data_IF_006193308611
#
_entry.id   IF_006193308611
#
_cell.length_a   1.000
_cell.length_b   1.000
_cell.length_c   1.000
_cell.angle_alpha   90.00
_cell.angle_beta   90.00
_cell.angle_gamma   90.00
#
_symmetry.space_group_name_H-M   'P 1'
#
loop_
_entity.id
_entity.type
_entity.pdbx_description
1 polymer ?
#
# COMPACT_ATOMS: atom_id res chain seq x y z
N UNK A 1 -64.25 12.82 18.55
CA UNK A 1 -62.59 13.46 19.08
C UNK A 1 -61.91 12.51 18.63
N UNK A 2 -61.20 12.75 17.79
CA UNK A 2 -60.01 11.86 17.56
C UNK A 2 -59.09 12.39 16.15
N UNK A 3 -58.59 13.46 16.76
CA UNK A 3 -57.46 14.36 15.48
C UNK A 3 -55.97 13.95 16.12
N UNK A 4 -55.21 13.91 14.96
CA UNK A 4 -53.60 13.87 15.26
C UNK A 4 -53.09 12.30 15.49
N UNK A 5 -52.60 12.72 14.23
CA UNK A 5 -51.34 11.96 14.56
C UNK A 5 -50.50 11.85 12.60
N UNK A 6 -50.28 12.73 12.06
CA UNK A 6 -49.93 11.76 10.74
C UNK A 6 -49.09 13.62 10.11
N UNK A 7 -47.83 13.70 11.33
CA UNK A 7 -46.91 15.02 10.47
C UNK A 7 -45.65 14.23 10.92
N UNK A 8 -45.06 13.52 10.29
CA UNK A 8 -43.24 13.22 10.54
C UNK A 8 -42.59 12.23 9.67
N UNK A 9 -42.43 12.16 8.47
CA UNK A 9 -41.69 11.09 7.98
C UNK A 9 -41.24 11.75 6.61
N UNK A 10 -40.35 12.77 6.07
CA UNK A 10 -40.38 13.68 4.98
C UNK A 10 -39.47 14.29 4.98
N UNK A 11 -38.51 14.23 6.15
CA UNK A 11 -37.15 14.54 6.38
C UNK A 11 -36.02 14.19 6.44
N UNK A 12 -35.72 12.80 6.36
CA UNK A 12 -34.49 12.01 5.93
C UNK A 12 -33.89 11.58 4.57
N UNK A 13 -34.30 11.90 4.02
CA UNK A 13 -33.55 11.29 2.16
C UNK A 13 -32.42 12.82 1.66
N UNK A 14 -32.46 13.64 2.03
CA UNK A 14 -31.47 14.91 1.20
C UNK A 14 -30.08 14.94 1.58
N UNK A 15 -29.19 14.45 2.52
CA UNK A 15 -28.15 14.85 3.15
C UNK A 15 -27.49 13.43 2.75
N UNK A 16 -27.85 12.24 2.33
CA UNK A 16 -26.70 11.37 1.47
C UNK A 16 -25.80 11.46 1.03
N UNK A 17 -26.11 12.63 -0.78
CA UNK A 17 -25.47 12.35 -1.75
C UNK A 17 -24.54 13.40 -1.65
N UNK A 18 -24.40 14.38 -0.33
CA UNK A 18 -23.71 15.05 -1.00
C UNK A 18 -21.65 14.66 -0.47
N UNK A 19 -21.96 13.68 0.89
CA UNK A 19 -20.62 13.18 1.22
C UNK A 19 -19.70 12.99 0.52
N UNK A 20 -20.19 11.84 -0.77
CA UNK A 20 -19.51 10.89 -1.30
C UNK A 20 -18.35 11.92 -2.79
N UNK A 21 -19.36 12.35 -2.91
CA UNK A 21 -18.78 13.70 -3.90
C UNK A 21 -17.60 14.38 -3.52
N UNK A 22 -17.79 14.73 -2.34
CA UNK A 22 -16.71 15.94 -1.50
C UNK A 22 -15.48 15.02 -0.91
N UNK A 23 -15.46 13.85 -0.65
CA UNK A 23 -14.55 12.99 -0.67
C UNK A 23 -13.80 12.36 -1.31
N UNK A 24 -14.20 12.39 -2.63
CA UNK A 24 -13.55 11.97 -4.11
C UNK A 24 -12.74 12.93 -4.30
N UNK A 25 -13.22 14.77 -4.20
CA UNK A 25 -12.08 15.42 -4.54
C UNK A 25 -11.37 15.54 -3.62
N UNK A 26 -10.92 15.31 -2.49
CA UNK A 26 -10.22 15.46 -1.38
C UNK A 26 -9.30 14.22 -1.51
N UNK A 27 -9.40 13.29 -1.92
CA UNK A 27 -8.55 12.07 -2.52
C UNK A 27 -6.97 12.53 -3.14
N UNK A 28 -7.55 13.18 -4.02
CA UNK A 28 -6.35 13.33 -5.49
C UNK A 28 -5.53 14.91 -4.94
N UNK A 29 -6.17 15.42 -3.95
CA UNK A 29 -5.22 16.89 -3.50
C UNK A 29 -3.92 16.63 -2.76
N UNK A 30 -3.87 15.22 -2.36
CA UNK A 30 -2.21 15.40 -1.59
C UNK A 30 -1.56 14.28 -1.21
N UNK A 31 -1.62 13.53 -2.82
CA UNK A 31 -0.33 12.41 -3.00
C UNK A 31 0.73 12.64 -3.00
N UNK A 32 1.61 12.23 -1.95
CA UNK A 32 3.11 12.35 -1.76
C UNK A 32 3.58 11.98 -3.14
N UNK A 33 5.10 11.87 -3.76
CA UNK A 33 5.63 11.55 -4.99
C UNK A 33 6.07 10.24 -4.15
N UNK A 34 6.26 9.30 -4.50
CA UNK A 34 6.65 8.19 -4.59
C UNK A 34 7.78 8.17 -4.89
N UNK A 35 9.22 8.49 -3.79
CA UNK A 35 10.55 8.73 -4.10
C UNK A 35 11.23 7.54 -3.07
N UNK A 36 12.11 7.35 -2.99
CA UNK A 36 13.19 6.42 -2.46
C UNK A 36 12.92 6.94 -0.93
N UNK A 37 13.21 8.08 -0.92
CA UNK A 37 13.39 9.07 0.38
C UNK A 37 12.49 8.97 1.16
N UNK A 38 11.04 9.13 0.30
CA UNK A 38 9.95 9.13 0.77
C UNK A 38 9.38 7.77 1.46
N UNK A 39 9.27 6.52 0.53
CA UNK A 39 9.07 5.36 0.80
C UNK A 39 10.08 4.71 1.90
N UNK A 40 11.37 5.32 2.22
CA UNK A 40 12.37 4.97 3.20
C UNK A 40 11.76 6.14 4.54
N UNK A 41 11.29 7.17 4.17
CA UNK A 41 10.41 7.75 5.74
C UNK A 41 9.52 7.21 6.04
N UNK A 42 8.47 6.56 5.39
CA UNK A 42 7.24 5.87 5.82
C UNK A 42 7.16 4.75 6.66
N UNK A 43 8.68 3.73 6.24
CA UNK A 43 8.51 2.76 6.86
C UNK A 43 9.49 3.20 8.19
N UNK A 44 10.21 4.33 8.43
CA UNK A 44 10.81 4.54 9.59
C UNK A 44 9.54 5.63 10.97
N UNK A 45 8.54 5.92 9.99
CA UNK A 45 7.86 6.73 10.79
C UNK A 45 6.32 5.56 11.35
N UNK A 46 6.30 4.44 10.83
CA UNK A 46 6.06 3.35 10.64
C UNK A 46 7.25 2.27 12.20
N UNK A 47 7.77 3.00 12.50
CA UNK A 47 8.36 2.63 13.90
C UNK A 47 9.40 1.77 13.37
N UNK A 48 9.83 0.99 12.07
CA UNK A 48 10.75 -0.21 11.64
C UNK A 48 11.78 1.14 11.49
N UNK A 49 13.01 0.28 12.37
CA UNK A 49 14.38 0.46 12.36
C UNK A 49 15.32 -0.10 11.26
N UNK A 50 15.85 0.80 10.59
CA UNK A 50 16.68 0.07 9.17
C UNK A 50 17.74 -0.77 10.34
N UNK A 51 17.78 -2.07 9.58
CA UNK A 51 19.52 -2.57 9.87
C UNK A 51 20.27 -2.40 8.95
N UNK A 52 19.88 -2.28 7.74
CA UNK A 52 21.05 -1.52 6.93
C UNK A 52 20.61 0.04 6.33
N UNK A 53 21.55 0.37 6.03
CA UNK A 53 21.51 1.75 4.70
C UNK A 53 22.65 2.21 3.61
N UNK A 54 22.63 2.25 2.47
CA UNK A 54 23.13 2.20 1.54
C UNK A 54 22.42 3.62 1.08
N UNK A 55 23.77 4.23 -0.21
CA UNK A 55 23.00 5.03 -0.99
C UNK A 55 21.67 4.81 -1.71
N UNK A 56 21.64 3.50 -2.24
CA UNK A 56 20.47 3.21 -2.94
C UNK A 56 19.85 2.54 -2.64
N UNK A 57 20.04 1.81 -0.97
CA UNK A 57 19.14 0.72 -0.32
C UNK A 57 18.80 0.97 0.48
N UNK A 58 18.08 0.22 0.91
CA UNK A 58 17.43 0.31 2.60
C UNK A 58 16.71 -1.00 3.05
N UNK A 59 17.80 -1.55 4.02
CA UNK A 59 16.89 -2.82 4.13
C UNK A 59 16.20 -2.71 5.84
N UNK A 60 15.07 -2.70 5.85
CA UNK A 60 14.19 -2.91 7.35
C UNK A 60 13.91 -4.26 7.78
N UNK A 61 14.18 -4.64 8.94
CA UNK A 61 13.98 -5.83 9.60
C UNK A 61 12.41 -6.22 10.81
N UNK A 62 12.04 -6.64 10.66
CA UNK A 62 11.34 -6.67 11.96
C UNK A 62 11.00 -8.56 12.44
N UNK A 63 10.95 -8.63 13.15
CA UNK A 63 10.96 -10.55 13.95
C UNK A 63 10.92 -10.33 15.47
N UNK A 64 9.90 -11.62 15.10
CA UNK A 64 9.86 -12.17 16.66
C UNK A 64 10.73 -13.15 17.23
N UNK A 65 11.34 -12.95 18.39
CA UNK A 65 12.49 -13.80 18.59
C UNK A 65 11.64 -14.77 19.51
N UNK A 66 11.57 -16.12 19.54
CA UNK A 66 11.27 -17.03 20.65
C UNK A 66 12.35 -18.30 20.61
N UNK A 67 12.39 -18.83 21.95
CA UNK A 67 13.76 -18.98 22.62
C UNK A 67 14.83 -19.64 21.75
N UNK A 68 15.41 -18.43 20.71
CA UNK A 68 16.62 -18.18 20.48
C UNK A 68 16.20 -18.54 19.45
N UNK A 69 15.80 -18.77 18.97
CA UNK A 69 15.28 -19.10 17.27
C UNK A 69 13.87 -17.61 16.59
N UNK A 70 14.63 -16.84 15.46
CA UNK A 70 13.29 -16.23 14.84
C UNK A 70 12.41 -16.93 14.24
N UNK A 71 11.34 -17.02 14.74
CA UNK A 71 9.76 -17.33 14.23
C UNK A 71 9.40 -16.48 13.20
N UNK A 72 8.99 -15.88 13.17
CA UNK A 72 8.10 -14.83 12.35
C UNK A 72 8.72 -13.48 11.96
N UNK A 73 9.11 -13.49 10.96
CA UNK A 73 9.62 -12.30 10.33
C UNK A 73 9.37 -11.37 9.07
N UNK A 74 9.92 -10.50 9.08
CA UNK A 74 9.66 -9.13 7.68
C UNK A 74 10.97 -8.94 7.50
N UNK A 75 11.29 -8.77 6.37
CA UNK A 75 12.49 -8.10 5.52
C UNK A 75 11.68 -7.33 4.77
N UNK A 76 11.82 -6.12 5.08
CA UNK A 76 11.38 -4.84 3.79
C UNK A 76 12.67 -4.08 3.12
N UNK A 77 13.18 -4.50 1.71
CA UNK A 77 13.93 -4.02 1.23
C UNK A 77 13.52 -3.16 -0.10
N UNK A 78 14.16 -1.91 0.14
CA UNK A 78 13.76 -0.25 -0.47
C UNK A 78 14.89 -0.23 -1.50
N UNK A 79 14.83 -0.42 -3.00
CA UNK A 79 15.96 0.07 -3.89
C UNK A 79 15.47 1.37 -4.84
N UNK A 80 16.51 2.09 -5.33
CA UNK A 80 16.36 2.74 -6.07
C UNK A 80 17.30 2.70 -7.39
N UNK A 81 16.64 2.17 -7.98
CA UNK A 81 17.39 2.13 -9.72
C UNK A 81 17.61 3.47 -10.32
N UNK A 82 17.99 4.14 -11.33
CA UNK A 82 17.54 5.58 -11.90
C UNK A 82 16.48 5.27 -12.75
N UNK A 83 15.95 4.90 -12.80
CA UNK A 83 14.14 4.73 -13.50
C UNK A 83 13.07 4.31 -12.56
N UNK A 84 13.76 3.49 -11.60
CA UNK A 84 12.45 2.79 -10.79
C UNK A 84 12.91 2.65 -9.22
N UNK A 85 11.79 2.80 -8.52
CA UNK A 85 11.60 2.18 -7.03
C UNK A 85 11.09 1.13 -6.89
N UNK A 86 12.25 0.24 -6.12
CA UNK A 86 11.73 -1.19 -5.56
C UNK A 86 11.32 -1.34 -4.17
N UNK A 87 10.16 -2.40 -4.14
CA UNK A 87 9.92 -2.40 -2.71
C UNK A 87 9.44 -3.86 -2.60
N UNK A 88 10.69 -4.60 -2.02
CA UNK A 88 10.16 -5.95 -1.87
C UNK A 88 9.94 -6.62 -0.06
N UNK A 89 9.05 -6.94 -0.62
CA UNK A 89 8.23 -7.41 1.35
C UNK A 89 8.74 -9.34 1.30
N UNK A 90 10.04 -9.62 2.06
CA UNK A 90 9.76 -11.23 2.69
C UNK A 90 9.60 -11.09 3.85
N UNK A 91 7.89 -12.27 3.44
CA UNK A 91 6.98 -12.38 4.46
C UNK A 91 6.98 -14.26 5.22
N UNK A 92 7.15 -14.63 6.36
CA UNK A 92 7.31 -15.53 6.67
C UNK A 92 5.86 -15.75 7.16
N UNK A 93 5.11 -15.00 7.53
CA UNK A 93 3.79 -15.67 7.99
C UNK A 93 3.01 -14.64 7.42
N UNK A 94 1.57 -15.05 6.99
CA UNK A 94 0.09 -14.05 6.77
C UNK A 94 0.08 -12.68 7.69
N UNK A 95 0.62 -12.58 8.88
CA UNK A 95 0.49 -11.38 9.94
C UNK A 95 1.32 -10.41 9.11
N UNK A 96 2.37 -10.66 8.65
CA UNK A 96 3.68 -9.97 8.10
C UNK A 96 2.84 -8.80 6.96
N UNK A 97 1.40 -9.57 6.05
CA UNK A 97 0.99 -8.98 5.01
C UNK A 97 0.73 -7.66 5.11
N UNK A 98 0.67 -7.22 6.62
CA UNK A 98 -0.21 -6.10 7.62
C UNK A 98 1.10 -5.13 6.63
N UNK A 99 2.18 -4.99 6.78
CA UNK A 99 3.16 -4.10 5.89
C UNK A 99 3.09 -3.89 4.79
N UNK A 100 2.90 -4.64 3.75
CA UNK A 100 2.58 -4.78 2.42
C UNK A 100 0.61 -3.80 2.00
N UNK A 101 -0.04 -3.82 2.93
CA UNK A 101 -1.14 -3.54 3.12
C UNK A 101 -0.92 -1.85 3.32
N UNK A 102 -0.39 -1.75 4.35
CA UNK A 102 0.23 -0.09 4.55
C UNK A 102 0.84 0.22 3.88
N UNK A 103 1.49 -0.10 3.22
CA UNK A 103 2.34 0.60 2.14
C UNK A 103 1.52 0.73 0.46
N UNK A 104 0.87 -0.34 0.90
CA UNK A 104 -0.29 0.13 -0.72
C UNK A 104 -1.42 1.12 -0.54
N UNK A 105 -1.61 1.51 0.95
CA UNK A 105 -2.49 2.22 1.75
C UNK A 105 -2.12 3.71 2.05
N UNK A 106 -0.54 4.11 1.82
CA UNK A 106 0.09 5.08 2.14
C UNK A 106 -0.45 5.93 0.89
N UNK A 107 -0.38 7.33 1.26
CA UNK A 107 -0.63 7.99 0.12
C UNK A 107 0.21 8.76 -1.08
N UNK A 108 0.91 7.58 -1.00
CA UNK A 108 1.56 7.63 -2.59
C UNK A 108 1.02 6.98 -3.37
N UNK A 109 -0.19 6.83 -3.24
CA UNK A 109 -0.91 6.07 -4.38
C UNK A 109 -3.13 6.28 -4.10
N UNK A 110 -2.88 6.61 -5.44
CA UNK A 110 -4.44 7.24 -5.56
C UNK A 110 -5.29 6.07 -5.33
N UNK A 111 -6.40 5.89 -5.20
CA UNK A 111 -7.38 4.96 -4.16
C UNK A 111 -7.75 4.01 -5.78
N UNK A 112 -7.98 4.32 -6.48
CA UNK A 112 -7.58 3.45 -7.97
C UNK A 112 -6.72 2.39 -8.39
N UNK A 113 -5.27 3.19 -7.80
CA UNK A 113 -4.33 2.90 -7.98
C UNK A 113 -4.12 1.89 -7.19
N UNK A 114 -4.14 1.97 -5.64
CA UNK A 114 -4.58 0.84 -4.69
C UNK A 114 -5.27 -0.09 -4.98
N UNK A 115 -6.45 0.25 -5.34
CA UNK A 115 -7.36 -0.94 -5.46
C UNK A 115 -6.83 -1.78 -7.17
N UNK A 116 -6.17 -1.56 -7.25
CA UNK A 116 -5.13 -2.41 -8.50
C UNK A 116 -4.00 -3.25 -8.19
N UNK A 117 -3.18 -2.27 -7.31
CA UNK A 117 -2.43 -2.69 -6.56
C UNK A 117 -2.42 -4.52 -5.54
N UNK A 118 -3.61 -3.80 -5.20
CA UNK A 118 -3.98 -5.11 -4.31
C UNK A 118 -4.72 -6.45 -4.52
N UNK A 119 -5.09 -5.87 -6.21
CA UNK A 119 -5.30 -6.98 -6.92
C UNK A 119 -4.60 -7.79 -7.69
N UNK A 120 -3.41 -7.31 -7.88
CA UNK A 120 -2.39 -7.96 -7.94
C UNK A 120 -1.63 -8.89 -6.64
N UNK A 121 -1.89 -8.71 -5.33
CA UNK A 121 -0.89 -8.96 -4.71
C UNK A 121 -2.01 -10.37 -4.43
N UNK A 122 -3.43 -10.35 -4.94
CA UNK A 122 -4.50 -11.13 -4.47
C UNK A 122 -4.71 -11.76 -5.62
N UNK A 123 -4.15 -11.64 -6.64
CA UNK A 123 -3.99 -12.75 -8.12
C UNK A 123 -2.85 -13.76 -7.83
N UNK A 124 -2.95 -14.57 -8.71
CA UNK A 124 -1.39 -15.44 -8.90
C UNK A 124 -0.22 -14.93 -9.96
N UNK A 125 -0.97 -13.69 -10.40
CA UNK A 125 -0.07 -13.25 -11.74
C UNK A 125 0.85 -12.24 -11.86
N UNK A 126 1.74 -12.65 -11.97
CA UNK A 126 2.62 -12.16 -12.25
C UNK A 126 3.00 -10.90 -13.58
N UNK A 127 3.25 -9.61 -13.18
CA UNK A 127 2.80 -8.78 -14.01
C UNK A 127 4.10 -7.81 -14.57
N UNK A 128 4.21 -7.86 -16.14
CA UNK A 128 5.21 -6.89 -16.36
C UNK A 128 5.07 -5.52 -17.30
N UNK A 129 5.37 -4.15 -16.81
CA UNK A 129 5.28 -3.07 -17.60
C UNK A 129 3.37 -2.79 -16.92
N UNK A 130 3.28 -3.46 -16.18
CA UNK A 130 1.61 -2.77 -16.50
C UNK A 130 0.80 -1.79 -16.12
N UNK A 131 0.01 -0.84 -16.68
CA UNK A 131 0.08 0.62 -16.29
C UNK A 131 -1.07 0.67 -15.35
N UNK A 132 -0.89 0.85 -14.06
CA UNK A 132 -1.67 1.53 -12.66
C UNK A 132 -1.54 2.99 -12.63
N UNK A 133 -2.36 3.60 -13.22
CA UNK A 133 -2.62 5.05 -12.83
C UNK A 133 -1.44 6.12 -13.49
N UNK A 134 -0.76 6.44 -11.92
CA UNK A 134 0.58 7.41 -12.60
C UNK A 134 1.92 6.51 -13.01
N UNK A 135 2.18 4.64 -12.79
CA UNK A 135 3.16 3.99 -12.51
C UNK A 135 3.39 3.14 -13.75
N UNK A 136 4.12 1.99 -14.44
CA UNK A 136 4.49 1.48 -14.69
C UNK A 136 4.93 0.41 -13.31
N UNK A 137 3.99 -0.62 -13.17
CA UNK A 137 4.71 -1.54 -12.64
C UNK A 137 5.30 -3.00 -12.67
N UNK A 138 5.62 -3.47 -12.70
CA UNK A 138 5.90 -4.61 -12.27
C UNK A 138 6.14 -5.30 -10.98
N UNK A 139 5.24 -6.39 -10.93
CA UNK A 139 5.05 -7.31 -9.86
C UNK A 139 5.33 -9.04 -9.84
N UNK A 140 6.01 -9.45 -9.15
CA UNK A 140 6.27 -10.40 -9.12
C UNK A 140 6.52 -11.17 -7.47
N UNK A 141 5.93 -12.23 -7.56
CA UNK A 141 5.52 -13.41 -6.59
C UNK A 141 5.79 -14.87 -6.05
N UNK A 142 6.99 -14.74 -5.38
CA UNK A 142 7.88 -16.24 -5.23
C UNK A 142 6.89 -16.57 -3.87
N UNK A 143 6.84 -18.22 -3.30
CA UNK A 143 6.19 -18.83 -2.17
C UNK A 143 7.48 -19.99 -2.01
N UNK A 144 8.58 -19.86 -2.32
CA UNK A 144 9.65 -20.28 -1.15
C UNK A 144 8.82 -21.26 -0.17
N UNK A 145 9.25 -22.29 0.65
CA UNK A 145 8.84 -23.32 1.44
C UNK A 145 9.03 -22.36 2.96
N UNK A 146 8.24 -21.80 3.66
CA UNK A 146 8.21 -20.86 4.36
C UNK A 146 7.99 -19.64 4.25
N UNK A 147 8.10 -19.35 3.46
CA UNK A 147 8.16 -17.71 2.67
C UNK A 147 6.74 -17.47 1.57
N UNK A 148 7.07 -15.94 1.58
CA UNK A 148 6.29 -15.18 0.83
C UNK A 148 6.99 -14.02 0.13
N UNK A 149 7.49 -14.15 -1.28
CA UNK A 149 8.32 -12.84 -1.73
C UNK A 149 7.61 -12.27 -2.44
N UNK A 150 7.32 -11.08 -2.07
CA UNK A 150 6.35 -10.10 -3.49
C UNK A 150 7.42 -8.71 -3.57
N UNK A 151 7.77 -8.56 -4.36
CA UNK A 151 8.57 -7.44 -5.02
C UNK A 151 7.46 -6.45 -6.41
N UNK A 152 7.67 -5.28 -5.85
CA UNK A 152 6.78 -4.15 -6.80
C UNK A 152 8.43 -3.96 -6.94
N UNK A 153 8.13 -3.01 -8.68
CA UNK A 153 8.86 -2.22 -9.07
C UNK A 153 7.97 -0.73 -9.91
N UNK A 154 8.37 0.23 -9.13
CA UNK A 154 6.98 1.56 -9.95
C UNK A 154 8.05 2.29 -10.95
N UNK A 155 7.81 2.65 -12.14
CA UNK A 155 8.60 3.78 -12.88
C UNK A 155 7.30 4.64 -13.29
N UNK A 156 7.56 5.97 -12.74
CA UNK A 156 6.84 6.86 -12.94
C UNK A 156 6.39 6.74 -14.60
N UNK A 157 5.23 6.96 -14.97
CA UNK A 157 4.55 6.68 -15.83
C UNK A 157 5.42 8.28 -16.38
N UNK A 158 6.19 8.67 -17.82
CA UNK A 158 5.87 9.55 -18.72
C UNK A 158 5.06 10.58 -18.93
N UNK A 159 4.83 11.91 -18.53
CA UNK A 159 3.66 12.71 -19.31
C UNK A 159 3.85 12.45 -20.55
N UNK A 160 3.02 11.83 -21.28
CA UNK A 160 2.71 12.15 -23.24
C UNK A 160 2.34 13.23 -23.15
#
# INVERSE_FOLDING_TARGET
>A
MKICLAISFAIVLLVGNVSASTRQKQATANLEPLTFENVVSFFKQAHLRPTEVQKRCVIFFEGRWQNADIYNYCVILVENSDEDIQVTFYLTDAHEMNWVTEFLDAPFFARAETENLFGLVNSNDQVRGKKIGRFRVDFHRWEPRHAQILVFSFTPSRRS
#
